data_IF_649464068921
#
_entry.id   IF_649464068921
#
_cell.length_a   1.000
_cell.length_b   1.000
_cell.length_c   1.000
_cell.angle_alpha   90.00
_cell.angle_beta   90.00
_cell.angle_gamma   90.00
#
_symmetry.space_group_name_H-M   'P 1'
#
loop_
_entity.id
_entity.type
_entity.pdbx_description
1 polymer ?
#
# COMPACT_ATOMS: atom_id res chain seq x y z
N UNK A 1 13.31 8.90 7.11
CA UNK A 1 12.30 9.95 6.36
C UNK A 1 11.68 8.87 5.64
N UNK A 2 10.21 8.95 5.76
CA UNK A 2 9.48 7.33 5.88
C UNK A 2 9.21 7.53 4.23
N UNK A 3 8.82 7.36 3.56
CA UNK A 3 9.01 7.58 1.57
C UNK A 3 7.54 7.23 1.66
N UNK A 4 6.58 6.54 1.83
CA UNK A 4 5.23 6.27 1.77
C UNK A 4 4.44 7.63 1.99
N UNK A 5 4.93 7.88 3.56
CA UNK A 5 3.97 8.73 3.96
C UNK A 5 4.27 10.10 3.63
N UNK A 6 5.59 10.26 3.22
CA UNK A 6 5.89 11.88 2.14
C UNK A 6 5.19 11.78 0.79
N UNK A 7 5.23 10.90 0.21
CA UNK A 7 4.39 10.70 -1.26
C UNK A 7 3.07 11.43 -0.84
N UNK A 8 2.15 10.62 0.09
CA UNK A 8 0.94 10.77 1.20
C UNK A 8 0.81 12.59 1.31
N UNK A 9 1.84 13.06 1.82
CA UNK A 9 2.16 14.31 2.37
C UNK A 9 1.94 14.96 1.01
N UNK A 10 2.60 14.63 -0.02
CA UNK A 10 2.49 15.83 -1.02
C UNK A 10 1.43 15.81 -1.86
N UNK A 11 0.82 14.72 -1.71
CA UNK A 11 -0.95 14.09 -2.46
C UNK A 11 -2.24 15.12 -1.41
N UNK A 12 -1.48 14.93 0.09
CA UNK A 12 -2.78 15.94 1.19
C UNK A 12 -2.28 17.19 0.57
N UNK A 13 -0.87 17.82 0.49
CA UNK A 13 -0.60 19.26 0.48
C UNK A 13 -1.64 19.88 -0.86
N UNK A 14 -1.53 19.16 -1.96
CA UNK A 14 -2.07 19.45 -3.10
C UNK A 14 -3.84 19.18 -2.95
N UNK A 15 -4.42 18.48 -2.41
CA UNK A 15 -5.88 18.31 -2.21
C UNK A 15 -5.61 19.35 -1.16
N UNK A 16 -5.05 20.30 -0.22
CA UNK A 16 -5.38 21.09 1.03
C UNK A 16 -5.16 22.44 0.20
N UNK A 17 -4.46 23.03 -1.20
CA UNK A 17 -4.18 23.71 -1.54
C UNK A 17 -5.35 24.16 -2.61
N UNK A 18 -5.99 22.78 -3.38
CA UNK A 18 -7.51 22.74 -3.92
C UNK A 18 -8.38 23.52 -3.45
N UNK A 19 -8.76 22.76 -2.21
CA UNK A 19 -9.29 23.57 -1.15
C UNK A 19 -9.72 24.93 -0.96
N UNK A 20 -8.49 25.30 -0.46
CA UNK A 20 -7.99 26.46 0.54
C UNK A 20 -8.52 27.37 -0.61
N UNK A 21 -8.11 27.44 -1.64
CA UNK A 21 -8.58 28.10 -3.10
C UNK A 21 -10.35 28.12 -3.50
N UNK A 22 -10.84 26.89 -2.78
CA UNK A 22 -11.90 26.69 -3.39
C UNK A 22 -13.18 27.58 -2.42
N UNK A 23 -12.94 27.26 -1.23
CA UNK A 23 -13.35 27.74 0.13
C UNK A 23 -13.14 29.01 0.93
N UNK A 24 -12.25 29.44 -0.15
CA UNK A 24 -11.58 31.19 0.35
C UNK A 24 -11.00 31.14 1.76
N UNK A 25 -9.92 30.29 1.69
CA UNK A 25 -9.02 30.68 3.21
C UNK A 25 -7.80 31.15 2.80
N UNK A 26 -7.56 31.46 1.19
CA UNK A 26 -6.81 32.67 1.34
C UNK A 26 -5.52 31.87 0.22
N UNK A 27 -5.20 32.70 -0.98
CA UNK A 27 -4.27 32.27 -1.95
C UNK A 27 -2.62 32.04 -1.21
N UNK A 28 -2.43 32.73 -0.64
CA UNK A 28 -0.87 32.62 0.29
C UNK A 28 -0.73 31.15 0.73
N UNK A 29 -2.26 30.54 1.58
CA UNK A 29 -2.11 29.44 2.50
C UNK A 29 -1.89 28.29 1.04
N UNK A 30 -2.93 28.63 -0.08
CA UNK A 30 -2.93 27.35 -1.00
C UNK A 30 -1.18 27.81 -1.85
N UNK A 31 -0.47 28.64 -1.71
CA UNK A 31 0.86 29.22 -2.45
C UNK A 31 1.62 27.86 -1.36
N UNK A 32 1.56 28.27 0.00
CA UNK A 32 2.69 27.54 0.73
C UNK A 32 2.33 25.64 0.64
N UNK A 33 1.12 25.44 0.57
CA UNK A 33 0.86 23.89 0.28
C UNK A 33 1.28 23.46 -0.48
N UNK A 34 1.29 24.15 -1.54
CA UNK A 34 2.13 24.02 -3.23
C UNK A 34 3.87 23.93 -3.44
N UNK A 35 4.28 25.03 -2.95
CA UNK A 35 5.63 24.97 -2.43
C UNK A 35 5.99 24.13 -1.38
N UNK A 36 5.54 23.46 -0.40
CA UNK A 36 6.31 22.37 -0.09
C UNK A 36 5.60 20.84 -0.76
N UNK A 37 4.92 20.80 -1.33
CA UNK A 37 4.34 19.71 -1.83
C UNK A 37 5.47 19.31 -2.89
N UNK A 38 5.94 20.47 -3.66
CA UNK A 38 6.93 20.72 -4.91
C UNK A 38 8.23 20.29 -4.27
N UNK A 39 8.64 20.99 -2.93
CA UNK A 39 9.90 20.38 -2.65
C UNK A 39 10.58 19.19 -1.79
N UNK A 40 9.30 18.81 -1.29
CA UNK A 40 8.98 17.25 -1.06
C UNK A 40 9.13 16.13 -2.23
N UNK A 41 8.04 16.96 -3.48
CA UNK A 41 8.40 15.90 -4.51
C UNK A 41 9.82 15.46 -4.98
N UNK A 42 10.77 16.78 -5.19
CA UNK A 42 12.13 17.24 -5.69
C UNK A 42 12.50 16.33 -4.33
N UNK A 43 12.41 16.62 -3.34
CA UNK A 43 13.27 15.49 -2.25
C UNK A 43 13.09 13.93 -2.42
N UNK A 44 11.52 13.45 -2.55
CA UNK A 44 11.46 11.96 -2.75
C UNK A 44 12.03 11.81 -4.12
N UNK A 45 12.46 12.63 -5.39
CA UNK A 45 12.83 11.81 -6.70
C UNK A 45 14.36 11.73 -6.08
N UNK A 46 14.79 12.99 -5.92
CA UNK A 46 16.18 12.96 -5.18
C UNK A 46 16.72 11.49 -4.34
N UNK A 47 15.91 11.36 -3.25
CA UNK A 47 16.88 10.77 -2.37
C UNK A 47 15.88 9.38 -2.06
N UNK A 48 14.37 9.58 -2.42
CA UNK A 48 13.13 8.65 -2.16
C UNK A 48 13.63 6.95 -2.89
N UNK A 49 14.82 6.90 -3.76
CA UNK A 49 15.01 5.70 -4.47
C UNK A 49 16.34 4.79 -4.16
N UNK A 50 15.87 3.84 -4.16
CA UNK A 50 17.37 2.58 -4.38
C UNK A 50 17.32 1.46 -5.06
N UNK A 51 17.88 0.77 -4.98
CA UNK A 51 18.52 0.01 -5.83
C UNK A 51 18.40 -1.38 -5.10
N UNK A 52 17.72 -2.78 -5.76
CA UNK A 52 18.11 -4.04 -5.48
C UNK A 52 19.14 -4.87 -5.87
N UNK A 53 19.55 -5.87 -5.59
CA UNK A 53 20.78 -6.57 -5.55
C UNK A 53 20.80 -6.68 -7.27
N UNK A 54 19.31 -6.50 -7.95
CA UNK A 54 19.63 -7.20 -9.43
C UNK A 54 20.04 -5.95 -10.19
N UNK A 55 20.15 -4.13 -9.41
CA UNK A 55 19.96 -3.42 -10.41
C UNK A 55 18.94 -2.96 -10.43
N UNK A 56 17.58 -3.28 -10.18
CA UNK A 56 16.39 -2.74 -10.57
C UNK A 56 16.66 -1.50 -9.81
N UNK A 57 15.67 -0.57 -10.08
CA UNK A 57 15.41 0.79 -9.28
C UNK A 57 14.03 0.57 -8.81
N UNK A 58 13.75 0.92 -7.40
CA UNK A 58 12.77 1.10 -6.89
C UNK A 58 12.67 2.63 -5.66
N UNK A 59 11.48 2.31 -5.13
CA UNK A 59 11.15 3.47 -3.77
C UNK A 59 11.92 2.42 -2.71
N UNK A 60 12.55 3.25 -1.90
CA UNK A 60 12.65 2.70 -1.17
C UNK A 60 11.34 2.89 0.54
N UNK A 61 11.78 2.08 1.44
CA UNK A 61 10.65 2.61 2.04
C UNK A 61 10.58 3.53 3.19
N UNK A 62 12.29 3.56 3.89
CA UNK A 62 13.00 4.98 4.57
C UNK A 62 14.23 4.83 4.00
N UNK A 63 14.31 6.15 4.27
CA UNK A 63 16.17 6.82 3.87
C UNK A 63 16.40 7.71 4.93
N UNK A 64 17.52 8.01 4.79
CA UNK A 64 18.04 9.04 6.41
C UNK A 64 18.60 10.27 5.46
N UNK A 65 18.55 9.94 4.48
CA UNK A 65 19.52 11.42 3.52
C UNK A 65 20.58 12.02 3.96
N UNK A 66 21.62 10.54 4.37
CA UNK A 66 22.91 10.60 4.39
C UNK A 66 23.52 9.37 3.46
N UNK A 67 22.45 8.36 2.48
CA UNK A 67 22.31 7.87 2.03
C UNK A 67 22.44 6.31 2.08
N UNK A 68 21.45 5.95 3.16
CA UNK A 68 21.35 4.66 3.41
C UNK A 68 19.33 4.68 3.58
N UNK A 69 19.51 3.69 2.60
CA UNK A 69 18.12 3.30 2.23
C UNK A 69 17.45 1.72 2.48
N UNK A 70 16.05 1.51 3.21
CA UNK A 70 16.06 0.66 3.85
C UNK A 70 14.70 0.05 2.03
N UNK A 71 14.91 -0.86 1.52
CA UNK A 71 13.56 -1.49 0.77
C UNK A 71 13.26 -2.38 1.80
N UNK A 72 11.63 -2.79 1.66
CA UNK A 72 10.59 -2.92 2.51
C UNK A 72 9.60 -2.81 1.97
N UNK A 73 8.41 -3.26 2.81
CA UNK A 73 7.17 -2.77 2.71
C UNK A 73 6.35 -3.73 3.67
N UNK A 74 5.45 -2.43 4.38
CA UNK A 74 4.55 -2.97 5.39
C UNK A 74 3.21 -3.24 5.09
N UNK A 75 2.30 -3.38 5.82
CA UNK A 75 1.02 -4.24 5.18
C UNK A 75 -0.07 -2.81 6.21
N UNK A 76 0.49 -2.23 6.49
CA UNK A 76 -0.15 -0.85 6.60
C UNK A 76 0.04 0.49 5.80
N UNK A 77 -1.33 1.23 5.44
CA UNK A 77 -1.47 2.29 4.42
C UNK A 77 -1.60 3.51 5.54
N UNK A 78 0.03 4.58 4.94
CA UNK A 78 0.65 4.31 3.76
C UNK A 78 1.52 3.56 3.70
N UNK A 79 1.45 2.55 2.45
CA UNK A 79 2.99 1.79 2.43
C UNK A 79 3.11 2.06 0.60
N UNK A 80 4.43 1.16 0.56
CA UNK A 80 4.50 1.59 -0.99
C UNK A 80 3.30 1.02 -2.16
N UNK A 81 3.24 -0.29 -1.34
CA UNK A 81 1.84 -1.30 -2.37
C UNK A 81 1.06 0.07 -2.58
N UNK A 82 0.37 0.71 -1.53
CA UNK A 82 -0.46 1.59 -1.26
C UNK A 82 -0.46 2.99 -2.17
N UNK A 83 0.16 3.10 -2.72
CA UNK A 83 0.67 5.02 -3.31
C UNK A 83 -0.72 5.05 -4.13
N UNK A 84 -0.61 4.12 -5.36
CA UNK A 84 -1.79 4.45 -6.17
C UNK A 84 -2.75 4.45 -5.68
N UNK A 85 -3.18 3.77 -4.63
CA UNK A 85 -4.71 4.21 -3.72
C UNK A 85 -4.53 5.31 -3.42
N UNK A 86 -3.64 5.77 -2.70
CA UNK A 86 -3.95 7.08 -1.99
C UNK A 86 -3.85 8.25 -3.18
N UNK A 87 -3.66 8.00 -4.28
CA UNK A 87 -3.55 9.27 -5.67
C UNK A 87 -2.28 9.34 -5.26
N UNK A 88 -1.11 9.17 -4.69
CA UNK A 88 0.10 9.45 -5.09
C UNK A 88 0.94 9.20 -6.33
N UNK A 89 0.51 8.26 -6.89
CA UNK A 89 1.11 7.87 -8.38
C UNK A 89 0.10 7.39 -9.08
N UNK A 90 0.44 6.79 -10.20
CA UNK A 90 -0.33 6.05 -11.13
C UNK A 90 -0.16 5.10 -11.08
N UNK A 91 -0.98 3.85 -11.29
CA UNK A 91 -0.95 2.64 -11.39
C UNK A 91 -0.35 1.87 -12.57
N UNK A 92 0.09 2.52 -13.46
CA UNK A 92 1.27 2.31 -14.72
C UNK A 92 1.97 3.20 -14.63
N UNK A 93 2.76 3.79 -13.59
CA UNK A 93 4.03 4.05 -12.98
C UNK A 93 4.83 3.07 -13.24
N UNK A 94 6.30 3.64 -13.99
CA UNK A 94 6.74 2.45 -14.28
C UNK A 94 8.10 2.21 -12.80
N UNK A 95 8.06 3.37 -11.95
CA UNK A 95 9.48 2.63 -11.20
C UNK A 95 7.77 2.33 -10.10
N UNK A 96 6.84 2.77 -9.72
CA UNK A 96 5.89 1.96 -9.34
C UNK A 96 5.49 0.16 -9.55
N UNK A 97 5.28 0.03 -10.66
CA UNK A 97 5.11 -1.56 -11.02
C UNK A 97 6.71 -1.82 -10.91
N UNK A 98 8.07 -1.55 -10.98
CA UNK A 98 8.86 -1.84 -10.20
C UNK A 98 9.13 -2.16 -8.26
N UNK A 99 8.54 -1.52 -7.76
CA UNK A 99 8.60 -1.36 -6.31
C UNK A 99 7.50 -2.80 -6.53
N UNK A 100 6.10 -2.36 -6.91
CA UNK A 100 5.29 -3.60 -6.39
C UNK A 100 5.78 -4.67 -6.40
N UNK A 101 6.14 -5.26 -7.65
CA UNK A 101 6.64 -6.17 -8.22
C UNK A 101 7.88 -6.92 -7.04
N UNK A 102 8.48 -5.58 -6.66
CA UNK A 102 9.82 -6.36 -5.59
C UNK A 102 8.84 -6.24 -4.18
N UNK A 103 8.36 -5.08 -3.65
CA UNK A 103 7.47 -5.35 -2.50
C UNK A 103 6.42 -6.60 -2.31
N UNK A 104 6.05 -7.14 -3.18
CA UNK A 104 5.60 -8.36 -3.46
C UNK A 104 6.50 -9.86 -4.09
N UNK A 105 7.81 -9.92 -3.35
CA UNK A 105 8.40 -10.97 -3.85
C UNK A 105 9.54 -11.16 -2.52
N UNK A 106 10.39 -12.12 -2.30
CA UNK A 106 11.08 -12.34 -1.36
C UNK A 106 11.97 -11.49 -1.58
N UNK A 107 12.24 -10.07 -2.08
CA UNK A 107 13.19 -8.74 -1.95
C UNK A 107 12.74 -8.34 -0.43
N UNK A 108 11.64 -8.35 -0.15
CA UNK A 108 10.74 -7.88 0.79
C UNK A 108 10.71 -8.81 2.12
N UNK A 109 12.00 -8.42 3.41
CA UNK A 109 11.45 -8.72 3.94
C UNK A 109 10.70 -9.37 4.72
N UNK A 110 9.69 -8.47 4.63
CA UNK A 110 8.29 -8.70 5.37
C UNK A 110 6.77 -9.49 4.62
N UNK A 111 7.75 -10.10 2.97
CA UNK A 111 6.85 -10.84 2.43
C UNK A 111 6.93 -12.14 3.00
N UNK A 112 5.63 -12.97 2.80
CA UNK A 112 5.02 -14.16 3.41
C UNK A 112 4.72 -15.27 2.34
N UNK A 113 5.51 -16.52 2.20
CA UNK A 113 4.56 -17.13 1.70
C UNK A 113 4.54 -18.11 1.92
N UNK A 114 3.04 -18.91 2.14
CA UNK A 114 2.96 -20.02 2.61
C UNK A 114 1.93 -21.48 2.00
N UNK A 115 1.32 -22.33 3.17
CA UNK A 115 0.11 -23.47 2.31
C UNK A 115 -1.01 -22.27 2.14
N UNK A 116 -1.35 -21.65 3.04
CA UNK A 116 -2.73 -20.71 3.16
C UNK A 116 -2.90 -19.97 2.16
N UNK A 117 -1.57 -18.51 2.20
CA UNK A 117 -1.75 -17.59 1.35
C UNK A 117 0.06 -16.92 1.53
N UNK A 118 -0.11 -15.97 0.17
CA UNK A 118 1.08 -15.19 0.21
C UNK A 118 0.71 -13.84 0.77
N UNK A 119 2.13 -12.92 1.28
CA UNK A 119 1.19 -11.53 0.70
C UNK A 119 2.19 -11.04 2.54
N UNK A 120 2.15 -9.79 1.79
CA UNK A 120 3.06 -8.72 3.20
C UNK A 120 2.32 -8.72 4.56
N UNK A 121 3.29 -8.46 5.66
CA UNK A 121 3.16 -8.73 7.24
C UNK A 121 3.71 -7.10 7.37
N UNK A 122 4.60 -7.34 7.97
CA UNK A 122 5.22 -6.18 9.02
C UNK A 122 6.15 -6.50 10.27
N UNK A 123 6.88 -5.86 10.71
CA UNK A 123 7.93 -6.30 11.83
C UNK A 123 6.60 -6.23 12.99
N UNK A 124 5.15 -5.75 13.30
CA UNK A 124 4.63 -5.28 14.48
C UNK A 124 4.15 -6.48 15.00
N UNK A 125 3.47 -7.54 14.11
CA UNK A 125 2.97 -9.01 14.81
C UNK A 125 4.36 -9.95 14.46
N UNK A 126 5.20 -9.49 13.56
CA UNK A 126 6.24 -10.78 13.57
C UNK A 126 6.50 -11.65 12.35
N UNK A 127 6.97 -12.25 12.25
CA UNK A 127 7.27 -13.42 10.81
C UNK A 127 6.10 -14.03 11.04
N UNK A 128 6.08 -14.42 9.46
CA UNK A 128 5.03 -15.37 8.50
C UNK A 128 3.61 -15.31 8.55
N UNK A 129 3.31 -13.67 9.45
CA UNK A 129 2.08 -13.23 9.76
C UNK A 129 1.49 -12.60 8.57
N UNK A 130 0.90 -12.81 7.71
CA UNK A 130 0.52 -12.45 6.49
C UNK A 130 -0.97 -11.51 7.23
N UNK A 131 -1.42 -10.10 6.38
CA UNK A 131 -1.86 -9.30 6.77
C UNK A 131 -3.13 -9.05 5.79
N UNK A 132 -4.83 -9.23 5.94
CA UNK A 132 -5.53 -8.93 4.98
C UNK A 132 -5.74 -7.77 4.00
N UNK A 133 -4.74 -6.66 4.87
CA UNK A 133 -5.16 -5.63 4.40
C UNK A 133 -3.95 -4.92 3.05
N UNK A 134 -2.37 -6.11 3.10
CA UNK A 134 -2.12 -6.14 1.82
C UNK A 134 -2.42 -6.58 1.00
N UNK A 135 -3.30 -7.73 1.02
CA UNK A 135 -3.84 -8.17 0.02
C UNK A 135 -5.11 -7.19 -0.89
N UNK A 136 -5.85 -6.54 0.00
CA UNK A 136 -6.86 -5.60 -0.65
C UNK A 136 -6.03 -4.40 -1.08
N UNK A 137 -4.85 -4.23 -0.22
CA UNK A 137 -4.00 -2.93 -1.16
C UNK A 137 -3.46 -3.43 -2.75
N UNK A 138 -3.16 -4.72 -3.18
CA UNK A 138 -2.96 -5.53 -4.17
C UNK A 138 -3.62 -5.64 -5.01
N UNK A 139 -5.12 -6.26 -5.12
CA UNK A 139 -5.81 -5.69 -5.55
C UNK A 139 -6.55 -4.35 -5.96
N UNK A 140 -6.76 -3.45 -5.00
CA UNK A 140 -6.79 -1.72 -5.45
C UNK A 140 -6.73 -1.44 -6.59
N UNK A 141 -5.05 -1.65 -6.47
CA UNK A 141 -3.73 -1.47 -7.04
C UNK A 141 -3.40 -2.28 -8.38
N UNK A 142 -4.45 -3.24 -8.02
CA UNK A 142 -3.87 -4.02 -9.82
C UNK A 142 -4.58 -3.59 -10.86
N UNK A 143 -3.11 -3.63 -11.88
CA UNK A 143 -3.92 -3.48 -13.68
C UNK A 143 -4.24 -5.10 -14.05
N UNK A 144 -4.14 -6.16 -13.33
CA UNK A 144 -4.61 -7.41 -13.99
C UNK A 144 -5.18 -7.55 -13.10
N UNK A 145 -6.39 -8.55 -13.66
CA UNK A 145 -8.21 -9.25 -13.14
C UNK A 145 -7.48 -10.61 -12.09
N UNK A 146 -5.94 -11.19 -12.93
CA UNK A 146 -5.55 -12.01 -11.79
C UNK A 146 -5.06 -11.74 -10.42
N UNK A 147 -4.18 -10.74 -10.67
CA UNK A 147 -4.06 -10.13 -8.68
C UNK A 147 -5.59 -9.90 -8.57
N UNK A 148 -6.63 -9.30 -8.62
CA UNK A 148 -8.11 -9.11 -8.07
C UNK A 148 -8.48 -10.66 -7.66
N UNK A 149 -8.61 -11.39 -8.43
CA UNK A 149 -9.53 -12.94 -7.94
C UNK A 149 -7.73 -13.24 -6.86
N UNK A 150 -6.82 -13.57 -7.16
CA UNK A 150 -5.97 -14.27 -6.38
C UNK A 150 -6.64 -13.53 -4.86
N UNK A 151 -6.58 -12.07 -4.49
CA UNK A 151 -6.90 -11.50 -3.96
C UNK A 151 -8.28 -11.79 -3.03
N UNK A 152 -8.98 -11.69 -4.02
CA UNK A 152 -10.63 -12.14 -3.52
C UNK A 152 -10.58 -13.39 -2.97
N UNK A 153 -10.14 -14.55 -3.56
CA UNK A 153 -10.00 -15.75 -2.93
C UNK A 153 -9.11 -16.19 -1.77
N UNK A 154 -8.29 -15.41 -1.40
CA UNK A 154 -7.48 -15.72 -0.34
C UNK A 154 -8.22 -15.07 0.51
N UNK A 155 -8.32 -14.01 0.59
CA UNK A 155 -9.65 -12.86 1.98
C UNK A 155 -10.80 -14.09 1.95
N UNK A 156 -11.29 -14.47 0.98
CA UNK A 156 -12.45 -15.47 1.20
C UNK A 156 -12.54 -16.57 1.80
N UNK A 157 -10.88 -17.32 1.72
CA UNK A 157 -9.94 -18.51 2.50
C UNK A 157 -9.47 -18.01 3.91
N UNK A 158 -9.28 -17.15 4.36
CA UNK A 158 -8.18 -17.15 5.31
C UNK A 158 -8.71 -16.25 6.58
N UNK A 159 -10.11 -16.17 6.27
CA UNK A 159 -10.81 -15.52 7.77
C UNK A 159 -11.54 -16.37 8.70
N UNK A 160 -10.62 -17.67 8.60
CA UNK A 160 -11.31 -18.47 10.02
C UNK A 160 -12.43 -18.40 10.15
N UNK A 161 -13.47 -18.68 9.11
CA UNK A 161 -14.80 -19.04 9.37
C UNK A 161 -15.45 -17.94 10.15
N UNK A 162 -14.97 -16.76 10.65
CA UNK A 162 -15.50 -15.85 11.14
C UNK A 162 -16.19 -14.80 10.44
N UNK A 163 -16.26 -14.82 8.98
CA UNK A 163 -16.67 -13.65 8.54
C UNK A 163 -16.52 -12.52 7.89
N UNK A 164 -15.36 -12.09 9.22
CA UNK A 164 -14.73 -10.55 9.49
C UNK A 164 -13.07 -10.65 8.79
N UNK A 165 -12.47 -9.60 8.71
CA UNK A 165 -11.26 -9.22 8.30
C UNK A 165 -10.08 -9.23 9.96
N UNK A 166 -9.61 -9.93 9.96
CA UNK A 166 -8.60 -9.84 10.70
C UNK A 166 -6.93 -8.81 10.82
N UNK A 167 -6.60 -8.74 11.77
CA UNK A 167 -5.23 -7.74 11.25
C UNK A 167 -3.71 -8.46 10.82
N UNK A 168 -4.13 -9.19 11.28
CA UNK A 168 -2.92 -10.69 10.86
C UNK A 168 -3.46 -12.07 10.86
N UNK A 169 -2.85 -13.01 10.06
CA UNK A 169 -3.44 -14.54 9.79
C UNK A 169 -1.49 -15.10 9.56
N UNK A 170 -1.44 -16.60 10.07
CA UNK A 170 -0.56 -17.36 9.73
C UNK A 170 -0.39 -17.58 8.41
N UNK A 171 0.54 -17.42 7.65
CA UNK A 171 1.02 -18.01 6.13
C UNK A 171 0.46 -19.22 5.89
N UNK A 172 0.46 -20.24 6.63
CA UNK A 172 0.04 -21.56 6.57
C UNK A 172 -0.68 -22.13 7.75
N UNK A 173 -1.67 -21.14 8.72
CA UNK A 173 -2.53 -21.82 9.19
C UNK A 173 -3.48 -20.04 9.80
N UNK A 174 -4.71 -20.42 9.04
CA UNK A 174 -5.52 -18.66 9.15
C UNK A 174 -6.11 -18.81 10.61
N UNK A 175 -6.53 -19.89 11.05
CA UNK A 175 -7.21 -20.09 12.62
C UNK A 175 -5.98 -19.62 13.43
N UNK A 176 -4.86 -18.96 13.13
CA UNK A 176 -3.48 -18.17 14.19
C UNK A 176 -4.10 -16.71 13.70
N UNK A 177 -4.76 -16.08 13.97
CA UNK A 177 -4.72 -14.85 13.76
C UNK A 177 -5.25 -13.66 14.47
N UNK A 178 -4.82 -13.16 14.49
CA UNK A 178 -4.93 -10.99 15.75
C UNK A 178 -5.71 -10.48 15.04
N UNK A 179 -6.50 -9.96 16.45
CA UNK A 179 -7.63 -8.72 16.50
C UNK A 179 -8.54 -9.08 15.61
N UNK A 180 -9.77 -9.85 16.50
CA UNK A 180 -11.01 -10.38 15.65
C UNK A 180 -12.24 -9.84 15.26
N UNK A 181 -11.55 -8.44 15.86
CA UNK A 181 -12.85 -7.44 15.58
C UNK A 181 -11.80 -5.99 14.87
N UNK A 182 -11.69 -5.43 13.95
CA UNK A 182 -10.74 -4.54 12.90
C UNK A 182 -11.65 -4.01 11.74
N UNK A 183 -12.20 -3.07 12.67
CA UNK A 183 -13.14 -1.84 11.71
C UNK A 183 -12.75 -1.15 10.79
N UNK A 184 -11.19 -0.89 10.50
CA UNK A 184 -10.96 -0.16 9.38
C UNK A 184 -10.66 -1.75 8.01
N UNK A 185 -10.24 -2.53 8.69
CA UNK A 185 -10.09 -3.65 7.75
C UNK A 185 -11.26 -4.67 7.35
N UNK A 186 -12.37 -4.06 8.20
CA UNK A 186 -13.50 -4.57 7.60
C UNK A 186 -14.17 -3.28 6.88
N UNK A 187 -13.89 -2.65 6.91
CA UNK A 187 -14.18 -0.99 5.98
C UNK A 187 -13.92 -1.47 4.69
N UNK A 188 -12.08 -1.71 4.24
CA UNK A 188 -11.56 -1.65 3.28
C UNK A 188 -11.67 -2.91 3.01
N UNK A 189 -12.19 -4.09 3.20
CA UNK A 189 -13.00 -4.98 2.66
C UNK A 189 -14.35 -4.76 1.82
N UNK A 190 -14.83 -3.99 2.76
CA UNK A 190 -16.37 -3.46 1.48
C UNK A 190 -16.08 -2.68 0.69
N UNK A 191 -15.02 -2.17 1.16
CA UNK A 191 -14.87 -0.80 -0.46
C UNK A 191 -14.06 -1.34 -1.79
N UNK A 192 -13.38 -2.57 -1.37
CA UNK A 192 -12.94 -3.70 -2.30
C UNK A 192 -13.70 -4.48 -2.73
N UNK A 193 -14.65 -4.71 -2.56
CA UNK A 193 -15.71 -5.24 -3.21
C UNK A 193 -16.99 -4.38 -3.97
N UNK A 194 -17.04 -3.20 -3.49
CA UNK A 194 -17.73 -2.06 -3.94
C UNK A 194 -17.05 -1.94 -5.22
N UNK A 195 -15.35 -1.37 -5.20
CA UNK A 195 -14.76 -1.34 -6.36
C UNK A 195 -14.52 -2.37 -7.27
N UNK A 196 -14.97 -3.41 -6.85
CA UNK A 196 -14.91 -5.02 -8.01
C UNK A 196 -16.29 -4.98 -8.72
N UNK A 197 -17.16 -4.70 -8.07
CA UNK A 197 -18.37 -3.92 -8.03
C UNK A 197 -18.78 -3.54 -9.64
N UNK A 198 -18.31 -2.16 -9.34
CA UNK A 198 -18.24 -1.23 -10.37
C UNK A 198 -17.30 -1.09 -11.45
N UNK A 199 -16.24 -1.79 -11.33
CA UNK A 199 -15.37 -1.67 -12.68
C UNK A 199 -15.30 -3.23 -13.36
N UNK A 200 -15.57 -4.25 -12.25
CA UNK A 200 -15.23 -6.02 -12.99
C UNK A 200 -16.43 -6.46 -12.48
N UNK A 201 -17.43 -6.33 -12.04
CA UNK A 201 -19.02 -7.51 -11.14
C UNK A 201 -18.63 -8.81 -11.84
N UNK A 202 -18.06 -9.17 -13.02
CA UNK A 202 -17.56 -10.55 -13.59
C UNK A 202 -16.66 -11.13 -12.60
N UNK A 203 -15.86 -10.50 -12.08
CA UNK A 203 -15.03 -11.15 -10.91
C UNK A 203 -15.91 -11.61 -9.71
N UNK A 204 -16.88 -11.46 -9.50
CA UNK A 204 -17.29 -11.65 -7.54
C UNK A 204 -18.68 -12.98 -8.29
N UNK A 205 -18.58 -13.03 -9.49
CA UNK A 205 -19.61 -14.11 -9.82
C UNK A 205 -19.03 -15.99 -9.49
#
# INVERSE_FOLDING_TARGET
>A
FLVPSNHFAVASLRNLAQMASAVGLGDGFALDCKALADEVTAALMVWGRTHLPSGETVWAYEVDGYGNAIFMDDANTPGLLGLPYLGCCGKSDPLYLATRRAVWSTANPYFFSGTAASGIGGPHIGRDMVWPMSLMMYALTATSDDDIRLSLRTLKTTHAGTGFMHEAFHKDDPARFTRPWFAWANTLFGELILDVYKRKPQLLA
#
